data_IF_568550217102
#
_entry.id   IF_568550217102
#
_cell.length_a   1.000
_cell.length_b   1.000
_cell.length_c   1.000
_cell.angle_alpha   90.00
_cell.angle_beta   90.00
_cell.angle_gamma   90.00
#
_symmetry.space_group_name_H-M   'P 1'
#
loop_
_entity.id
_entity.type
_entity.pdbx_description
1 polymer ?
#
# COMPACT_ATOMS: atom_id res chain seq x y z
N UNK A 1 1.19 11.10 -8.14
CA UNK A 1 0.54 11.09 -7.24
C UNK A 1 0.02 10.42 -6.23
N UNK A 2 -0.44 9.16 -6.78
CA UNK A 2 -1.23 7.86 -6.19
C UNK A 2 -0.08 7.43 -5.31
N UNK A 3 1.07 7.44 -5.21
CA UNK A 3 2.44 6.70 -5.07
C UNK A 3 2.54 7.49 -4.06
N UNK A 4 2.44 8.82 -3.69
CA UNK A 4 2.34 9.85 -2.42
C UNK A 4 1.07 9.35 -1.36
N UNK A 5 0.21 9.45 -2.33
CA UNK A 5 -0.97 9.38 -1.31
C UNK A 5 -0.73 7.96 -0.82
N UNK A 6 -0.54 7.29 -1.27
CA UNK A 6 -0.29 5.12 -0.79
C UNK A 6 0.41 5.30 0.52
N UNK A 7 1.86 6.21 -0.08
CA UNK A 7 2.81 6.23 1.34
C UNK A 7 2.09 7.10 2.58
N UNK A 8 1.69 8.29 2.52
CA UNK A 8 0.60 8.80 3.01
C UNK A 8 -0.62 8.18 3.94
N UNK A 9 -1.15 7.19 3.10
CA UNK A 9 -1.63 6.28 4.02
C UNK A 9 -1.42 5.17 5.12
N UNK A 10 0.23 4.88 5.02
CA UNK A 10 0.94 4.22 5.76
C UNK A 10 1.16 4.97 7.30
N UNK A 11 0.68 6.15 7.41
CA UNK A 11 0.82 6.98 8.11
C UNK A 11 -0.69 6.76 9.56
N UNK A 12 -0.77 5.91 10.57
CA UNK A 12 -1.72 6.19 11.19
C UNK A 12 -2.79 7.32 11.72
N UNK A 13 -2.06 8.14 11.56
CA UNK A 13 -3.06 9.00 11.81
C UNK A 13 -3.33 9.69 10.42
N UNK A 14 -2.69 9.62 9.65
CA UNK A 14 -3.36 10.24 8.06
C UNK A 14 -4.38 9.13 7.73
N UNK A 15 -3.95 7.98 8.39
CA UNK A 15 -5.08 6.92 7.25
C UNK A 15 -6.41 7.23 8.60
N UNK A 16 -6.57 7.24 9.54
CA UNK A 16 -7.89 7.52 10.21
C UNK A 16 -8.43 8.68 9.79
N UNK A 17 -7.77 9.54 9.39
CA UNK A 17 -8.28 10.88 8.72
C UNK A 17 -9.09 10.63 7.30
N UNK A 18 -8.44 9.80 6.55
CA UNK A 18 -8.30 9.69 4.91
C UNK A 18 -9.25 8.25 4.69
N UNK A 19 -9.84 7.62 5.53
CA UNK A 19 -10.00 6.56 4.93
C UNK A 19 -11.71 6.48 4.51
N UNK A 20 -12.21 5.16 3.94
CA UNK A 20 -13.34 5.16 3.38
C UNK A 20 -13.47 6.14 2.59
N UNK A 21 -14.90 6.80 2.68
CA UNK A 21 -15.39 7.84 1.72
C UNK A 21 -14.37 8.91 0.99
N UNK A 22 -13.32 9.39 1.80
CA UNK A 22 -12.28 10.44 1.94
C UNK A 22 -11.36 9.67 0.99
N UNK A 23 -11.22 8.69 0.56
CA UNK A 23 -10.09 7.88 -0.34
C UNK A 23 -10.64 6.58 -1.08
N UNK A 24 -11.82 6.82 -1.66
CA UNK A 24 -12.02 5.54 -2.28
C UNK A 24 -10.89 4.93 -2.96
N UNK A 25 -11.41 3.68 -3.79
CA UNK A 25 -10.31 2.65 -4.26
C UNK A 25 -10.43 3.15 -5.91
N UNK A 26 -11.07 3.83 -6.08
CA UNK A 26 -11.25 4.59 -7.69
C UNK A 26 -10.11 5.82 -8.23
N UNK A 27 -9.55 6.09 -6.58
CA UNK A 27 -8.40 7.17 -6.91
C UNK A 27 -6.99 6.60 -7.88
N UNK A 28 -7.13 4.94 -7.52
CA UNK A 28 -5.78 4.05 -7.62
C UNK A 28 -5.62 3.37 -8.93
N UNK A 29 -5.00 3.79 -9.35
CA UNK A 29 -4.95 2.39 -10.67
C UNK A 29 -4.87 1.21 -9.79
N UNK A 30 -5.22 0.06 -11.09
CA UNK A 30 -5.04 -1.40 -10.49
C UNK A 30 -4.73 -1.77 -9.75
N UNK A 31 -2.89 -1.90 -10.06
CA UNK A 31 -2.29 -2.31 -9.57
C UNK A 31 -1.71 -1.47 -8.14
N UNK A 32 -2.01 -0.53 -7.69
CA UNK A 32 -2.08 0.94 -6.80
C UNK A 32 -2.81 0.12 -5.76
N UNK A 33 -4.15 0.04 -6.31
CA UNK A 33 -5.19 -0.22 -5.86
C UNK A 33 -5.03 -1.69 -5.08
N UNK A 34 -4.61 -2.41 -5.50
CA UNK A 34 -4.05 -3.89 -4.65
C UNK A 34 -3.01 -3.57 -3.66
N UNK A 35 -2.32 -2.32 -3.79
CA UNK A 35 -1.42 -2.42 -2.60
C UNK A 35 -1.99 -1.60 -1.11
N UNK A 36 -2.77 -0.70 -2.14
CA UNK A 36 -3.78 0.10 -1.12
C UNK A 36 -4.68 -0.67 -0.02
N UNK A 37 -5.37 -2.23 -0.66
CA UNK A 37 -5.79 -3.29 -0.16
C UNK A 37 -4.88 -3.77 0.96
N UNK A 38 -3.50 -3.99 0.66
CA UNK A 38 -2.63 -4.28 1.59
C UNK A 38 -1.86 -3.54 2.71
N UNK A 39 -2.83 -2.15 2.80
CA UNK A 39 -2.29 -1.15 3.46
C UNK A 39 -3.15 -1.00 4.41
N UNK A 40 -4.43 -1.58 3.65
CA UNK A 40 -6.22 -1.73 4.66
C UNK A 40 -6.22 -2.19 5.39
N UNK A 41 -5.33 -3.64 5.17
CA UNK A 41 -5.72 -5.06 6.20
C UNK A 41 -4.54 -4.80 7.04
N UNK A 42 -3.25 -4.40 6.65
CA UNK A 42 -2.54 -3.67 8.02
C UNK A 42 -2.84 -2.74 9.12
N UNK A 43 -3.62 -1.81 8.48
CA UNK A 43 -4.20 -1.00 9.51
C UNK A 43 -5.26 -1.74 9.98
N UNK A 44 -5.80 -2.45 9.88
CA UNK A 44 -7.09 -3.29 11.20
C UNK A 44 -6.48 -3.99 11.75
N UNK A 45 -4.65 -4.51 11.34
CA UNK A 45 -4.38 -5.65 11.99
C UNK A 45 -3.74 -5.11 13.02
N UNK A 46 -2.70 -3.70 12.53
CA UNK A 46 -1.75 -2.64 13.91
C UNK A 46 -2.33 -1.61 14.17
N UNK A 47 -2.22 -1.50 15.64
CA UNK A 47 -3.01 -0.01 15.83
C UNK A 47 -1.86 0.79 16.04
N UNK A 48 -0.57 0.99 14.41
CA UNK A 48 0.49 1.83 14.85
C UNK A 48 0.55 2.02 13.24
N UNK A 49 1.18 3.20 13.16
CA UNK A 49 1.70 3.65 11.61
C UNK A 49 2.66 2.25 10.92
N UNK A 50 2.76 2.02 9.97
CA UNK A 50 3.32 1.05 9.38
C UNK A 50 3.94 1.31 8.22
N UNK A 51 5.17 1.28 8.01
CA UNK A 51 6.37 1.31 6.70
C UNK A 51 6.26 0.64 5.65
N UNK A 52 6.73 1.28 4.65
CA UNK A 52 6.73 0.09 3.12
C UNK A 52 7.03 -0.91 3.24
N UNK A 53 8.19 -0.93 3.93
CA UNK A 53 8.98 -2.70 4.21
C UNK A 53 7.85 -3.73 4.90
N UNK A 54 6.98 -2.95 5.59
CA UNK A 54 6.25 -4.13 6.57
C UNK A 54 5.08 -4.31 5.30
N UNK A 55 4.42 -3.31 4.38
CA UNK A 55 3.69 -3.31 3.38
C UNK A 55 3.87 -4.48 2.51
N UNK A 56 5.09 -4.00 1.93
CA UNK A 56 5.54 -5.15 0.46
C UNK A 56 5.39 -6.36 1.19
N UNK A 57 6.28 -7.08 2.75
CA UNK A 57 6.38 -8.26 2.92
C UNK A 57 4.72 -8.65 2.93
N UNK A 58 4.02 -8.09 3.36
CA UNK A 58 2.54 -8.50 3.66
C UNK A 58 2.03 -8.81 2.30
N UNK A 59 2.19 -7.94 1.43
CA UNK A 59 1.60 -8.03 -0.03
C UNK A 59 1.80 -9.05 -0.81
N UNK A 60 3.59 -9.18 -0.50
CA UNK A 60 3.80 -10.49 -1.44
C UNK A 60 3.51 -11.95 -0.63
N UNK A 61 3.63 -12.16 0.84
CA UNK A 61 2.68 -13.50 1.21
C UNK A 61 1.60 -13.54 1.43
N UNK A 62 0.22 -12.59 1.17
CA UNK A 62 -0.87 -12.94 0.40
C UNK A 62 -0.75 -12.75 -1.00
N UNK A 63 -0.06 -12.63 -1.73
CA UNK A 63 0.07 -13.02 -3.33
C UNK A 63 1.15 -13.64 -3.95
N UNK A 64 1.46 -14.78 -3.35
CA UNK A 64 2.61 -15.92 -3.35
C UNK A 64 2.71 -16.20 -4.41
N UNK A 65 1.28 -16.53 -5.21
CA UNK A 65 0.63 -17.11 -6.84
C UNK A 65 1.22 -15.94 -8.20
N UNK A 66 1.65 -14.93 -7.85
CA UNK A 66 2.42 -14.00 -8.80
C UNK A 66 3.65 -14.50 -9.64
N UNK A 67 3.53 -14.16 -10.65
CA UNK A 67 4.74 -14.42 -11.66
C UNK A 67 6.13 -13.56 -11.08
N UNK A 68 7.30 -14.19 -11.73
CA UNK A 68 8.24 -13.19 -11.46
C UNK A 68 8.27 -11.97 -11.75
N UNK A 69 7.76 -12.04 -12.94
CA UNK A 69 7.27 -10.55 -13.98
C UNK A 69 6.59 -9.95 -12.90
N UNK A 70 5.38 -9.82 -12.37
CA UNK A 70 4.57 -9.22 -11.94
C UNK A 70 5.09 -8.66 -10.47
N UNK A 71 6.09 -9.80 -9.56
CA UNK A 71 6.77 -9.40 -8.62
C UNK A 71 7.71 -8.45 -8.58
N UNK A 72 8.69 -8.15 -9.89
CA UNK A 72 9.38 -7.50 -10.36
C UNK A 72 8.36 -5.79 -10.35
N UNK A 73 7.67 -6.26 -11.26
CA UNK A 73 6.82 -4.77 -11.13
C UNK A 73 5.97 -4.53 -9.69
N UNK A 74 5.66 -5.15 -8.89
CA UNK A 74 5.31 -5.00 -7.84
C UNK A 74 6.63 -4.16 -6.77
N UNK A 75 7.75 -5.54 -6.88
CA UNK A 75 9.01 -4.49 -6.31
C UNK A 75 9.30 -2.89 -6.65
N UNK A 76 9.55 -2.64 -7.59
CA UNK A 76 9.58 -1.61 -8.33
C UNK A 76 8.44 -0.30 -7.72
N UNK A 77 7.43 -0.37 -7.77
CA UNK A 77 6.15 0.31 -6.81
C UNK A 77 6.55 0.76 -5.67
N UNK A 78 6.73 -0.92 -5.27
CA UNK A 78 7.45 -0.18 -3.40
C UNK A 78 8.79 0.66 -3.60
N UNK A 79 9.48 0.44 -4.26
CA UNK A 79 10.74 1.25 -4.49
C UNK A 79 10.41 2.49 -4.57
N UNK A 80 9.78 3.09 -5.29
CA UNK A 80 9.28 4.07 -5.67
C UNK A 80 8.44 4.87 -4.31
N UNK A 81 7.73 3.76 -3.83
CA UNK A 81 6.79 4.49 -2.24
C UNK A 81 7.86 4.55 -1.28
N UNK A 82 8.78 3.85 -0.91
CA UNK A 82 10.00 4.02 -0.37
C UNK A 82 10.53 5.63 -0.29
N UNK A 83 10.87 5.92 -1.79
CA UNK A 83 11.04 7.14 -1.87
C UNK A 83 10.43 8.66 -1.71
N UNK A 84 9.61 7.71 -1.12
CA UNK A 84 7.97 9.08 -0.90
C UNK A 84 8.21 9.88 0.47
N UNK A 85 7.97 10.94 1.00
CA UNK A 85 8.63 11.58 1.62
C UNK A 85 7.39 11.55 2.76
#
# INVERSE_FOLDING_TARGET
MELTLIRSLMDRDFYDDHKGAKCPDRLFSKDVRKIKNAVDLAMKRYERTVTPAEIEALFMSNNAQLTTAQKQAYTSLFNQIKKEP
#
